data_IF_862784563791
#
_entry.id   IF_862784563791
#
_cell.length_a   1.000
_cell.length_b   1.000
_cell.length_c   1.000
_cell.angle_alpha   90.00
_cell.angle_beta   90.00
_cell.angle_gamma   90.00
#
_symmetry.space_group_name_H-M   'P 1'
#
loop_
_entity.id
_entity.type
_entity.pdbx_description
1 polymer ?
#
# COMPACT_ATOMS: atom_id res chain seq x y z
N UNK A 1 -13.12 45.50 -6.26
CA UNK A 1 -13.42 44.25 -6.40
C UNK A 1 -12.23 43.47 -6.04
N UNK A 2 -12.84 42.61 -5.64
CA UNK A 2 -12.34 41.07 -5.18
C UNK A 2 -11.91 40.42 -6.10
N UNK A 3 -10.69 40.36 -7.02
CA UNK A 3 -10.41 38.93 -7.66
C UNK A 3 -10.57 37.46 -6.85
N UNK A 4 -11.71 36.71 -7.21
CA UNK A 4 -12.26 35.55 -6.59
C UNK A 4 -10.98 34.76 -7.35
N UNK A 5 -9.95 34.54 -6.49
CA UNK A 5 -9.17 33.43 -6.69
C UNK A 5 -9.47 32.09 -7.26
N UNK A 6 -9.71 31.57 -8.27
CA UNK A 6 -10.55 29.84 -8.49
C UNK A 6 -9.34 29.45 -8.12
N UNK A 7 -9.74 28.69 -6.94
CA UNK A 7 -8.41 27.98 -6.27
C UNK A 7 -8.80 26.43 -7.16
N UNK A 8 -7.97 26.37 -7.95
CA UNK A 8 -8.17 24.94 -8.78
C UNK A 8 -7.44 23.61 -8.17
N UNK A 9 -6.79 24.28 -7.14
CA UNK A 9 -6.60 23.32 -5.43
C UNK A 9 -7.47 23.24 -4.47
N UNK A 10 -7.85 21.80 -4.03
CA UNK A 10 -8.47 21.69 -2.40
C UNK A 10 -7.39 21.46 -1.47
N UNK A 11 -7.41 22.21 -0.72
CA UNK A 11 -6.51 21.22 0.76
C UNK A 11 -7.29 19.59 1.39
N UNK A 12 -6.57 19.30 0.84
CA UNK A 12 -6.84 17.68 1.51
C UNK A 12 -6.51 17.95 3.08
N UNK A 13 -7.47 16.69 4.16
CA UNK A 13 -6.76 17.10 5.87
C UNK A 13 -5.39 16.62 5.78
N UNK A 14 -4.84 17.05 6.86
CA UNK A 14 -3.27 16.52 6.88
C UNK A 14 -3.25 14.78 7.30
N UNK A 15 -1.77 14.52 6.72
CA UNK A 15 -1.89 13.19 6.82
C UNK A 15 -1.81 12.81 8.11
N UNK A 16 -2.13 11.47 8.77
CA UNK A 16 -1.85 11.14 9.62
C UNK A 16 -0.39 10.63 10.04
N UNK A 17 0.88 10.94 9.25
CA UNK A 17 1.93 10.51 10.01
C UNK A 17 2.68 11.37 8.71
N UNK A 18 3.92 12.06 8.39
CA UNK A 18 4.56 12.68 7.36
C UNK A 18 4.99 11.20 6.67
N UNK A 19 5.01 11.42 5.39
CA UNK A 19 5.16 10.47 3.99
C UNK A 19 6.16 10.79 3.48
N UNK A 20 7.93 10.91 3.36
CA UNK A 20 8.53 10.68 2.44
C UNK A 20 8.53 9.56 1.17
N UNK A 21 8.43 9.33 0.08
CA UNK A 21 8.55 8.91 -0.97
C UNK A 21 8.01 7.14 -0.94
N UNK A 22 6.79 7.64 -0.52
CA UNK A 22 5.60 7.07 0.07
C UNK A 22 5.17 6.44 -1.89
N UNK A 23 4.44 5.17 -1.63
CA UNK A 23 3.65 4.87 -2.86
C UNK A 23 2.43 4.48 -2.41
N UNK A 24 1.34 4.94 -3.74
CA UNK A 24 0.45 5.75 -3.52
C UNK A 24 -0.53 4.76 -4.83
N UNK A 25 -1.45 4.05 -4.45
CA UNK A 25 -2.15 3.67 -5.37
C UNK A 25 -3.95 3.60 -5.28
N UNK A 26 -4.77 3.51 -6.54
CA UNK A 26 -6.11 3.96 -6.66
C UNK A 26 -6.70 2.31 -6.29
N UNK A 27 -7.56 2.77 -5.37
CA UNK A 27 -8.32 1.38 -4.90
C UNK A 27 -9.58 1.68 -5.01
N UNK A 28 -10.88 2.18 -5.87
CA UNK A 28 -12.00 2.33 -5.94
C UNK A 28 -11.83 3.59 -5.66
N UNK A 29 -13.18 4.19 -4.71
CA UNK A 29 -12.91 5.40 -3.84
C UNK A 29 -11.66 5.66 -2.68
N UNK A 30 -10.72 4.73 -2.43
CA UNK A 30 -9.71 4.84 -1.70
C UNK A 30 -8.21 5.20 -2.19
N UNK A 31 -7.51 5.92 -1.96
CA UNK A 31 -5.87 5.84 -2.13
C UNK A 31 -5.35 5.37 -0.93
N UNK A 32 -4.73 4.31 -1.37
CA UNK A 32 -4.01 3.22 -0.54
C UNK A 32 -2.64 4.37 -0.36
N UNK A 33 -2.18 4.34 0.69
CA UNK A 33 -0.80 4.79 1.05
C UNK A 33 0.06 3.94 1.85
N UNK A 34 1.46 3.48 0.91
CA UNK A 34 1.70 2.48 1.44
C UNK A 34 3.34 2.55 1.93
N UNK A 35 3.82 2.80 3.02
CA UNK A 35 4.72 3.29 3.97
C UNK A 35 5.32 4.44 3.34
N UNK A 36 7.03 4.44 3.37
CA UNK A 36 8.02 5.23 2.89
C UNK A 36 9.18 5.23 3.51
N UNK A 37 9.99 6.22 3.36
CA UNK A 37 11.04 6.95 4.30
C UNK A 37 10.93 7.64 5.44
N UNK A 38 11.22 6.80 6.44
CA UNK A 38 10.65 6.98 7.27
C UNK A 38 9.78 6.37 8.63
N UNK A 39 8.65 5.93 7.62
CA UNK A 39 7.86 5.04 8.08
C UNK A 39 6.94 3.40 7.30
N UNK A 40 6.73 2.91 8.44
CA UNK A 40 6.00 1.52 7.66
C UNK A 40 5.23 1.36 7.92
N UNK A 41 3.88 2.61 8.58
CA UNK A 41 2.56 2.60 8.21
C UNK A 41 1.84 2.47 6.90
N UNK A 42 0.81 2.01 6.78
CA UNK A 42 0.24 1.93 5.36
C UNK A 42 -1.40 2.79 6.05
N UNK A 43 -1.98 3.58 5.34
CA UNK A 43 -3.17 4.04 5.23
C UNK A 43 -4.08 4.03 4.08
N UNK A 44 -5.02 3.98 4.41
CA UNK A 44 -5.95 4.31 3.34
C UNK A 44 -7.11 5.50 3.32
N UNK A 45 -6.85 6.28 2.56
CA UNK A 45 -8.11 7.87 2.55
C UNK A 45 -9.06 7.62 1.62
N UNK A 46 -10.45 7.89 2.40
CA UNK A 46 -11.35 7.63 1.20
C UNK A 46 -11.44 9.13 1.22
N UNK A 47 -11.62 8.90 -0.77
CA UNK A 47 -11.62 10.68 -1.37
C UNK A 47 -13.28 11.05 -0.90
N UNK A 48 -14.52 10.48 -0.81
CA UNK A 48 -15.81 10.92 -0.76
C UNK A 48 -15.51 11.34 0.55
N UNK A 49 -15.29 10.12 1.97
CA UNK A 49 -15.17 10.81 3.10
C UNK A 49 -14.49 11.67 3.59
N UNK A 50 -13.14 11.64 3.17
CA UNK A 50 -12.58 12.44 3.32
C UNK A 50 -11.71 12.33 4.59
N UNK A 51 -11.39 10.89 4.41
CA UNK A 51 -10.84 10.60 5.72
C UNK A 51 -9.39 9.50 5.80
N UNK A 52 -8.68 9.35 6.66
CA UNK A 52 -7.98 8.89 7.08
C UNK A 52 -8.11 7.28 7.76
N UNK A 53 -8.17 6.27 7.39
CA UNK A 53 -7.90 4.59 7.89
C UNK A 53 -6.27 3.95 7.73
N UNK A 54 -6.38 3.34 9.29
CA UNK A 54 -4.91 2.95 9.12
C UNK A 54 -5.48 0.85 8.38
N UNK A 55 -4.59 0.85 7.94
CA UNK A 55 -4.34 -0.46 7.22
C UNK A 55 -3.77 -1.73 8.01
N UNK A 56 -2.15 -1.21 7.96
CA UNK A 56 -1.09 -1.97 8.49
C UNK A 56 0.26 -1.59 8.77
N UNK A 57 1.23 -2.15 8.98
CA UNK A 57 2.48 -1.57 9.22
C UNK A 57 3.21 -2.65 7.96
N UNK A 58 4.18 -2.15 7.34
CA UNK A 58 5.15 -3.09 7.02
C UNK A 58 6.39 -3.66 8.10
N UNK A 59 6.59 -5.42 8.36
CA UNK A 59 8.12 -4.99 9.73
C UNK A 59 9.05 -4.11 9.86
N UNK A 60 9.19 -4.39 11.26
CA UNK A 60 9.87 -3.36 11.48
C UNK A 60 11.55 -2.84 11.53
N UNK A 61 11.99 -4.44 10.65
CA UNK A 61 13.43 -4.65 10.19
C UNK A 61 13.62 -4.02 8.98
N UNK A 62 12.01 -3.60 8.01
CA UNK A 62 12.51 -2.87 6.55
C UNK A 62 12.77 -1.63 6.68
N UNK A 63 13.58 -0.81 6.06
CA UNK A 63 13.88 0.45 5.01
C UNK A 63 13.49 0.50 3.56
N UNK A 64 12.39 1.36 3.68
CA UNK A 64 11.32 1.90 2.40
C UNK A 64 12.20 3.06 1.92
N UNK A 65 12.95 3.05 1.17
CA UNK A 65 13.82 4.22 0.25
C UNK A 65 13.40 3.91 -0.97
N UNK A 66 12.61 4.86 -1.18
CA UNK A 66 11.90 4.68 -2.55
C UNK A 66 11.31 3.18 -2.92
N UNK A 67 10.73 2.20 -2.55
CA UNK A 67 10.15 0.99 -2.70
C UNK A 67 8.93 1.69 -3.56
N UNK A 68 8.83 0.38 -4.56
CA UNK A 68 7.68 0.57 -5.47
C UNK A 68 6.31 -0.94 -4.85
N UNK A 69 5.50 -0.32 -4.82
CA UNK A 69 3.84 -1.09 -5.12
C UNK A 69 3.65 -0.92 -6.51
N UNK A 70 2.71 -2.14 -6.40
CA UNK A 70 1.96 -2.57 -8.25
C UNK A 70 1.25 -3.67 -7.73
N UNK A 71 0.06 -3.07 -8.85
CA UNK A 71 -1.67 -3.67 -8.22
C UNK A 71 -1.64 -5.00 -9.33
N UNK A 72 -1.58 -6.64 -8.95
CA UNK A 72 -1.48 -7.13 -9.29
C UNK A 72 -2.94 -7.43 -10.07
N UNK A 73 -2.73 -7.77 -11.48
CA UNK A 73 -4.08 -8.20 -12.49
C UNK A 73 -5.01 -9.32 -12.70
N UNK A 74 -5.41 -9.83 -11.66
CA UNK A 74 -5.99 -11.35 -12.18
C UNK A 74 -6.89 -11.45 -12.55
N UNK A 75 -7.67 -12.17 -13.55
CA UNK A 75 -8.96 -12.19 -14.26
C UNK A 75 -9.82 -12.82 -13.50
N UNK A 76 -9.50 -13.70 -12.20
CA UNK A 76 -10.30 -14.10 -11.54
C UNK A 76 -10.28 -13.87 -10.40
N UNK A 77 -10.13 -12.33 -9.87
CA UNK A 77 -10.00 -11.66 -7.98
C UNK A 77 -11.27 -11.02 -7.82
N UNK A 78 -11.66 -11.48 -7.27
CA UNK A 78 -13.11 -10.47 -6.69
C UNK A 78 -12.73 -9.03 -6.60
N UNK A 79 -14.00 -8.72 -6.95
CA UNK A 79 -13.93 -6.89 -7.19
C UNK A 79 -13.62 -6.13 -6.05
N UNK A 80 -14.15 -6.88 -4.85
CA UNK A 80 -13.46 -6.01 -3.36
C UNK A 80 -12.77 -6.26 -2.84
N UNK A 81 -11.33 -6.94 -3.57
CA UNK A 81 -10.44 -7.86 -3.01
C UNK A 81 -9.35 -6.85 -4.25
N UNK A 82 -7.88 -6.17 -3.79
CA UNK A 82 -6.57 -6.09 -4.55
C UNK A 82 -5.78 -6.93 -4.51
N UNK A 83 -4.73 -7.65 -5.20
CA UNK A 83 -2.96 -8.41 -4.48
C UNK A 83 -2.34 -6.98 -4.92
N UNK A 84 -1.52 -7.22 -3.84
CA UNK A 84 -0.22 -5.55 -3.91
C UNK A 84 0.99 -6.38 -3.52
N UNK A 85 1.80 -6.33 -4.87
CA UNK A 85 3.08 -6.96 -4.88
C UNK A 85 3.98 -5.30 -4.53
N UNK A 86 4.83 -5.55 -2.90
CA UNK A 86 5.79 -4.65 -2.60
C UNK A 86 7.02 -4.63 -2.50
N UNK A 87 8.11 -4.41 -3.69
CA UNK A 87 9.68 -4.39 -4.02
C UNK A 87 10.69 -3.27 -4.00
N UNK A 88 11.55 -3.74 -3.33
CA UNK A 88 12.83 -2.16 -3.73
C UNK A 88 12.91 -1.59 -2.57
N UNK A 89 13.73 -0.50 -2.73
CA UNK A 89 14.27 0.13 -1.95
C UNK A 89 15.60 0.09 -1.02
N UNK A 90 16.53 -0.67 -1.31
CA UNK A 90 17.35 -1.78 -0.54
C UNK A 90 18.37 -1.13 -1.75
N UNK A 91 19.71 -0.97 -1.47
CA UNK A 91 20.79 -0.37 -2.18
C UNK A 91 21.33 -1.88 -2.14
N UNK A 92 22.70 -1.38 -2.97
CA UNK A 92 23.77 -2.66 -3.34
C UNK A 92 24.29 -3.50 -1.87
N UNK A 93 24.50 -4.59 -1.77
CA UNK A 93 24.69 -5.71 -0.86
C UNK A 93 23.82 -5.59 0.14
N UNK A 94 22.75 -4.90 0.32
CA UNK A 94 21.72 -5.42 1.15
C UNK A 94 20.58 -6.49 0.20
N UNK A 95 20.03 -7.19 1.05
CA UNK A 95 19.21 -8.48 0.45
C UNK A 95 17.46 -7.89 0.48
N UNK A 96 17.43 -7.74 -0.85
CA UNK A 96 16.32 -7.54 -1.59
C UNK A 96 14.91 -7.96 -0.86
N UNK A 97 14.15 -7.55 -0.62
CA UNK A 97 12.51 -7.73 0.24
C UNK A 97 11.61 -7.70 -0.70
N UNK A 98 10.76 -8.67 -0.76
CA UNK A 98 9.34 -8.52 -1.35
C UNK A 98 8.25 -9.28 -0.64
N UNK A 99 7.15 -8.28 -0.70
CA UNK A 99 6.27 -8.29 0.25
C UNK A 99 5.03 -8.67 -1.02
N UNK A 100 4.13 -9.45 -0.56
CA UNK A 100 2.26 -9.08 -0.90
C UNK A 100 1.51 -8.50 0.23
N UNK A 101 0.27 -8.42 0.09
CA UNK A 101 -1.01 -8.25 0.63
C UNK A 101 -2.01 -8.68 -0.60
N UNK A 102 -2.72 -9.38 0.53
CA UNK A 102 -4.12 -9.14 -0.29
C UNK A 102 -4.83 -7.77 0.47
N UNK A 103 -5.19 -6.88 -0.20
CA UNK A 103 -6.32 -5.95 0.59
C UNK A 103 -7.62 -6.01 0.28
N UNK A 104 -8.69 -5.64 1.48
CA UNK A 104 -10.02 -4.98 1.04
C UNK A 104 -10.11 -3.97 1.75
N UNK A 105 -11.13 -3.59 0.83
CA UNK A 105 -11.68 -1.99 2.23
C UNK A 105 -11.79 -2.20 3.83
N UNK A 106 -10.60 -1.66 4.34
CA UNK A 106 -11.25 -0.94 5.50
C UNK A 106 -12.45 -0.10 5.80
N UNK A 107 -12.70 -0.01 4.87
CA UNK A 107 -14.32 1.16 4.97
C UNK A 107 -15.38 -0.15 5.20
N UNK A 108 -15.15 -0.68 4.48
CA UNK A 108 -16.19 -1.79 4.31
C UNK A 108 -16.71 -2.56 5.43
N UNK A 109 -15.46 -3.21 6.22
CA UNK A 109 -15.07 -4.25 7.48
C UNK A 109 -15.71 -3.13 8.36
N UNK A 110 -16.33 -2.22 8.73
CA UNK A 110 -16.77 -1.33 9.46
C UNK A 110 -18.79 -1.46 9.77
N UNK A 111 -19.08 -1.16 7.91
CA UNK A 111 -20.34 -1.12 7.53
C UNK A 111 -20.75 -2.88 7.86
N UNK A 112 -20.25 -3.86 7.89
CA UNK A 112 -20.39 -4.89 8.37
C UNK A 112 -20.44 -5.92 9.09
N UNK A 113 -20.00 -5.04 10.24
CA UNK A 113 -20.58 -5.64 11.31
C UNK A 113 -21.73 -6.31 12.14
N UNK A 114 -22.36 -6.96 11.24
CA UNK A 114 -23.47 -8.03 11.44
C UNK A 114 -23.47 -9.69 10.69
N UNK A 115 -22.62 -9.70 9.90
CA UNK A 115 -22.35 -10.71 9.45
C UNK A 115 -20.55 -11.22 9.28
N UNK A 116 -20.54 -11.35 10.69
CA UNK A 116 -19.08 -12.62 11.11
C UNK A 116 -19.24 -13.88 9.89
N UNK A 117 -18.89 -14.09 8.82
CA UNK A 117 -18.63 -15.10 8.13
C UNK A 117 -17.26 -15.39 9.03
N UNK A 118 -17.70 -16.85 9.64
CA UNK A 118 -17.04 -17.99 10.00
C UNK A 118 -16.68 -18.62 8.83
N UNK A 119 -15.79 -17.84 7.83
CA UNK A 119 -15.10 -18.89 6.87
C UNK A 119 -13.74 -19.21 7.16
N UNK A 120 -13.17 -20.32 7.80
CA UNK A 120 -11.85 -20.78 7.97
C UNK A 120 -11.47 -21.80 6.45
N UNK A 121 -10.89 -20.73 5.93
CA UNK A 121 -10.59 -21.07 5.11
C UNK A 121 -8.75 -20.36 4.72
N UNK A 122 -7.87 -21.64 4.67
CA UNK A 122 -6.62 -21.40 5.32
C UNK A 122 -5.55 -19.81 4.68
N UNK A 123 -5.61 -19.52 6.09
CA UNK A 123 -4.12 -18.73 6.22
C UNK A 123 -3.47 -17.38 5.72
N UNK A 124 -4.52 -16.36 5.26
CA UNK A 124 -3.90 -15.18 4.86
C UNK A 124 -4.48 -14.30 4.93
N UNK A 125 -4.31 -13.18 5.92
CA UNK A 125 -4.27 -12.82 6.71
C UNK A 125 -4.60 -10.93 5.72
N UNK A 126 -6.09 -10.62 5.60
CA UNK A 126 -6.29 -9.36 4.64
C UNK A 126 -5.30 -7.93 5.54
N UNK A 127 -5.45 -7.67 4.45
CA UNK A 127 -4.37 -5.72 4.91
C UNK A 127 -3.19 -6.35 5.44
N UNK A 128 -2.67 -7.12 5.44
CA UNK A 128 -1.10 -7.50 6.04
C UNK A 128 -0.26 -8.00 5.52
N UNK A 129 0.62 -7.35 5.20
CA UNK A 129 2.14 -7.52 4.60
C UNK A 129 2.47 -8.96 4.92
N UNK A 130 2.75 -9.87 3.93
CA UNK A 130 3.48 -11.09 4.17
C UNK A 130 4.86 -10.84 3.25
N UNK A 131 5.96 -10.79 4.24
CA UNK A 131 7.06 -11.45 3.32
C UNK A 131 7.04 -12.57 2.47
N UNK A 132 7.93 -12.64 1.76
CA UNK A 132 8.20 -13.73 0.52
C UNK A 132 9.52 -14.08 1.58
N UNK A 133 9.99 -15.18 0.92
CA UNK A 133 11.40 -16.43 1.21
C UNK A 133 12.25 -15.37 0.50
N UNK A 134 13.59 -15.67 0.78
CA UNK A 134 14.95 -14.99 -0.49
C UNK A 134 14.99 -15.47 -1.72
N UNK A 135 14.03 -16.84 -2.15
CA UNK A 135 14.23 -17.10 -2.87
C UNK A 135 13.42 -16.92 -4.47
N UNK A 136 12.21 -15.89 -3.84
CA UNK A 136 11.25 -15.37 -4.43
C UNK A 136 11.41 -13.74 -4.41
N UNK A 137 12.37 -13.11 -4.19
CA UNK A 137 12.79 -11.90 -3.81
C UNK A 137 13.03 -11.19 -4.98
N UNK A 138 12.41 -10.09 -5.85
CA UNK A 138 12.94 -9.44 -7.12
C UNK A 138 14.02 -8.63 -6.65
N UNK A 139 15.17 -9.42 -7.72
CA UNK A 139 16.23 -8.67 -7.98
C UNK A 139 17.46 -8.69 -6.95
N UNK A 140 18.66 -9.01 -7.50
CA UNK A 140 19.71 -9.33 -6.82
C UNK A 140 20.94 -8.86 -5.56
N UNK A 141 21.47 -9.07 -5.01
CA UNK A 141 22.37 -8.55 -3.96
C UNK A 141 23.07 -7.53 -4.35
N UNK A 142 23.96 -7.59 -6.12
CA UNK A 142 24.29 -6.39 -6.32
C UNK A 142 24.06 -5.14 -6.33
N UNK A 143 22.74 -4.90 -6.79
CA UNK A 143 21.95 -3.88 -7.56
C UNK A 143 21.25 -2.90 -6.62
N UNK A 144 21.09 -1.78 -7.11
CA UNK A 144 20.48 -0.42 -6.33
C UNK A 144 19.08 -0.27 -6.45
N UNK A 145 17.88 -1.04 -5.88
CA UNK A 145 16.59 -1.09 -6.17
C UNK A 145 16.38 0.15 -5.16
N UNK A 146 16.80 1.05 -5.06
CA UNK A 146 16.12 2.45 -4.27
C UNK A 146 15.52 3.47 -5.93
N UNK A 147 14.21 3.78 -5.37
CA UNK A 147 13.29 4.36 -6.49
C UNK A 147 12.90 3.61 -7.61
N UNK A 148 12.95 1.99 -7.34
CA UNK A 148 12.75 1.51 -8.53
C UNK A 148 11.45 1.48 -8.84
N UNK A 149 11.10 1.25 -10.00
CA UNK A 149 10.11 1.19 -10.48
C UNK A 149 9.37 0.18 -11.57
N UNK A 150 8.11 -0.63 -11.07
CA UNK A 150 7.31 -1.37 -11.67
C UNK A 150 6.55 -1.11 -13.25
N UNK A 151 6.20 -1.75 -14.01
CA UNK A 151 5.36 -1.81 -14.65
C UNK A 151 4.66 -3.22 -15.13
N UNK A 152 3.69 -3.09 -15.49
CA UNK A 152 2.88 -4.19 -15.54
C UNK A 152 1.76 -3.95 -16.65
N UNK A 153 1.90 -5.05 -17.68
CA UNK A 153 1.12 -5.09 -18.89
C UNK A 153 0.35 -6.08 -19.02
#
# INVERSE_FOLDING_TARGET
MSTQANNYFQPLPDLPKPFGTSQCLLFKEEILICGGQQTNDCYSYHTLKKQYKYICSYPDDVKLNGHCVIQLNHSQTNPNETHLLSFGGQNTNIMKQTFSMKYTSVWEIDDNNNHQSDSKSEDLSFNTWIRHNQDSNIGKLENDFRGVRGLME
#
